data_IF_886803540858
#
_entry.id   IF_886803540858
#
_cell.length_a   1.000
_cell.length_b   1.000
_cell.length_c   1.000
_cell.angle_alpha   90.00
_cell.angle_beta   90.00
_cell.angle_gamma   90.00
#
_symmetry.space_group_name_H-M   'P 1'
#
loop_
_entity.id
_entity.type
_entity.pdbx_description
1 polymer ?
#
# COMPACT_ATOMS: atom_id res chain seq x y z
N UNK A 1 -64.60 -0.23 34.34
CA UNK A 1 -63.30 0.00 34.94
C UNK A 1 -62.47 -0.58 33.59
N UNK A 2 -62.63 -0.17 32.61
CA UNK A 2 -61.88 1.21 31.78
C UNK A 2 -59.86 0.37 31.50
N UNK A 3 -59.26 0.54 31.29
CA UNK A 3 -59.48 0.72 29.19
C UNK A 3 -58.64 -0.48 27.85
N UNK A 4 -59.14 -0.69 27.06
CA UNK A 4 -58.56 -0.96 25.94
C UNK A 4 -57.78 0.52 25.44
N UNK A 5 -56.01 -0.17 25.04
CA UNK A 5 -55.48 0.56 24.43
C UNK A 5 -54.59 -0.41 23.48
N UNK A 6 -55.33 -0.83 22.23
CA UNK A 6 -54.92 -1.59 21.28
C UNK A 6 -53.60 0.16 19.86
N UNK A 7 -52.36 0.22 20.16
CA UNK A 7 -51.89 1.15 19.27
C UNK A 7 -51.04 0.67 18.53
N UNK A 8 -52.41 0.56 17.49
CA UNK A 8 -51.66 0.56 15.87
C UNK A 8 -51.10 1.92 15.38
N UNK A 9 -50.28 2.67 14.84
CA UNK A 9 -50.07 2.99 14.27
C UNK A 9 -48.36 2.65 13.23
N UNK A 10 -48.33 2.72 11.65
CA UNK A 10 -48.91 2.92 10.64
C UNK A 10 -48.48 4.25 10.46
N UNK A 11 -47.12 4.37 10.05
CA UNK A 11 -46.88 5.62 9.36
C UNK A 11 -45.54 5.55 8.62
N UNK A 12 -45.51 4.76 6.88
CA UNK A 12 -45.05 5.00 5.98
C UNK A 12 -44.64 6.77 5.77
N UNK A 13 -43.68 6.91 5.35
CA UNK A 13 -43.36 7.69 4.05
C UNK A 13 -41.69 8.60 4.24
N UNK A 14 -41.30 9.16 3.12
CA UNK A 14 -39.71 9.07 2.82
C UNK A 14 -39.42 10.33 3.43
N UNK A 15 -38.18 10.18 3.65
CA UNK A 15 -37.43 11.98 3.29
C UNK A 15 -36.10 12.20 2.47
N UNK A 16 -37.03 12.41 1.05
CA UNK A 16 -35.73 13.00 0.38
C UNK A 16 -35.58 14.64 0.29
N UNK A 17 -34.65 14.91 0.54
CA UNK A 17 -33.93 16.26 0.14
C UNK A 17 -33.81 16.52 -1.20
N UNK A 18 -34.97 17.03 -1.39
CA UNK A 18 -34.64 18.02 -2.76
C UNK A 18 -34.16 19.35 -2.48
N UNK A 19 -32.32 19.24 -3.15
CA UNK A 19 -31.70 20.17 -2.76
C UNK A 19 -31.98 20.85 -4.21
N UNK A 20 -32.63 22.16 -4.24
CA UNK A 20 -32.89 22.96 -5.23
C UNK A 20 -31.79 23.96 -5.27
N UNK A 21 -31.38 23.95 -6.68
CA UNK A 21 -30.09 24.60 -7.27
C UNK A 21 -30.34 26.27 -6.84
N UNK A 22 -29.56 26.99 -6.33
CA UNK A 22 -28.94 28.42 -6.58
C UNK A 22 -27.66 28.90 -7.28
N UNK A 23 -27.70 29.58 -8.20
CA UNK A 23 -27.14 29.43 -9.23
C UNK A 23 -25.89 30.79 -8.66
N UNK A 24 -24.50 30.55 -9.01
CA UNK A 24 -23.55 31.16 -8.40
C UNK A 24 -23.07 31.57 -9.53
N UNK A 25 -23.56 32.79 -10.31
CA UNK A 25 -22.51 33.32 -11.38
C UNK A 25 -21.24 33.86 -10.48
N UNK A 26 -20.06 33.04 -11.23
CA UNK A 26 -18.87 33.39 -10.55
C UNK A 26 -17.59 32.95 -11.62
N UNK A 27 -17.23 33.28 -12.08
CA UNK A 27 -15.70 32.26 -12.94
C UNK A 27 -14.82 32.24 -12.43
N UNK A 28 -13.95 31.76 -13.62
CA UNK A 28 -12.46 31.15 -13.29
C UNK A 28 -12.30 29.51 -12.73
N UNK A 29 -11.82 28.89 -13.23
CA UNK A 29 -10.48 27.26 -12.48
C UNK A 29 -11.39 26.30 -13.24
N UNK A 30 -11.62 25.79 -14.57
CA UNK A 30 -10.37 24.28 -14.48
C UNK A 30 -9.06 23.94 -13.90
N UNK A 31 -9.78 24.24 -11.82
CA UNK A 31 -8.79 23.37 -11.42
C UNK A 31 -8.52 22.29 -11.88
N UNK A 32 -7.94 21.24 -12.76
CA UNK A 32 -7.42 20.14 -13.02
C UNK A 32 -6.78 19.58 -11.62
N UNK A 33 -7.47 19.38 -10.27
CA UNK A 33 -7.28 18.60 -9.15
C UNK A 33 -6.85 16.88 -9.64
N UNK A 34 -5.81 16.80 -9.53
CA UNK A 34 -5.24 15.21 -9.63
C UNK A 34 -6.85 14.78 -9.11
N UNK A 35 -7.42 13.32 -9.31
CA UNK A 35 -8.55 13.07 -9.14
C UNK A 35 -7.90 11.60 -8.22
N UNK A 36 -7.48 12.04 -6.70
CA UNK A 36 -6.76 10.57 -6.31
C UNK A 36 -8.18 9.80 -6.33
N UNK A 37 -7.58 8.73 -6.94
CA UNK A 37 -8.43 7.22 -7.04
C UNK A 37 -8.31 6.43 -5.68
N UNK A 38 -9.58 6.50 -4.48
CA UNK A 38 -9.45 5.64 -3.30
C UNK A 38 -9.90 3.75 -4.20
N UNK A 39 -9.15 3.34 -3.84
CA UNK A 39 -9.47 1.81 -3.83
C UNK A 39 -9.94 1.36 -2.11
N UNK A 40 -10.77 0.49 -2.00
CA UNK A 40 -11.07 -0.22 -1.02
C UNK A 40 -10.47 -1.54 -0.97
N UNK A 41 -9.68 -2.23 -0.24
CA UNK A 41 -9.95 -3.42 -0.08
C UNK A 41 -10.21 -4.11 0.57
N UNK A 42 -10.81 -5.44 0.18
CA UNK A 42 -11.76 -6.45 0.77
C UNK A 42 -12.03 -6.53 2.12
N UNK A 43 -11.09 -5.40 3.12
CA UNK A 43 -11.30 -4.97 4.51
C UNK A 43 -11.82 -3.98 4.94
N UNK A 44 -11.96 -2.70 3.94
CA UNK A 44 -12.40 -1.25 3.89
C UNK A 44 -11.23 -0.50 4.85
N UNK A 45 -9.97 -0.99 4.74
CA UNK A 45 -9.37 0.31 4.81
C UNK A 45 -8.98 1.26 3.36
N UNK A 46 -9.43 2.42 3.49
CA UNK A 46 -8.77 3.02 2.40
C UNK A 46 -7.53 3.47 1.94
N UNK A 47 -6.70 2.50 1.46
CA UNK A 47 -5.57 3.35 0.79
C UNK A 47 -5.70 3.89 -0.43
N UNK A 48 -5.06 5.27 -0.34
CA UNK A 48 -5.46 6.08 -1.00
C UNK A 48 -4.13 6.33 -2.41
N UNK A 49 -4.25 6.26 -3.84
CA UNK A 49 -3.91 5.69 -4.22
C UNK A 49 -3.34 6.94 -5.11
N UNK A 50 -2.48 7.58 -5.98
CA UNK A 50 -2.18 8.44 -7.01
C UNK A 50 -2.52 7.68 -8.16
N UNK A 51 -3.08 8.62 -8.76
CA UNK A 51 -3.74 7.89 -9.88
C UNK A 51 -2.90 8.65 -10.94
N UNK A 52 -1.92 7.93 -12.17
CA UNK A 52 -1.30 8.85 -13.21
C UNK A 52 -2.17 9.56 -13.78
N UNK A 53 -1.66 10.93 -13.98
CA UNK A 53 -2.96 12.32 -14.91
C UNK A 53 -2.75 11.51 -16.52
N UNK A 54 -4.18 11.70 -16.65
CA UNK A 54 -3.94 10.98 -18.64
C UNK A 54 -3.31 11.47 -19.44
N UNK A 55 -3.14 12.69 -19.04
CA UNK A 55 -2.06 13.64 -20.06
C UNK A 55 -0.61 13.60 -20.23
N UNK A 56 0.26 12.45 -18.95
CA UNK A 56 1.14 11.75 -18.92
C UNK A 56 1.41 10.72 -19.79
N UNK A 57 2.58 10.97 -20.31
CA UNK A 57 2.98 9.37 -20.60
C UNK A 57 3.68 8.47 -20.07
N UNK A 58 3.29 7.14 -19.64
CA UNK A 58 3.94 6.12 -19.03
C UNK A 58 4.99 5.66 -20.03
N UNK A 59 5.91 5.41 -19.62
CA UNK A 59 7.29 4.62 -20.23
C UNK A 59 7.38 3.28 -19.55
N UNK A 60 7.68 2.21 -20.58
CA UNK A 60 7.81 0.67 -20.08
C UNK A 60 9.48 1.28 -19.75
N UNK A 61 9.64 0.29 -18.22
CA UNK A 61 11.21 -0.35 -18.21
C UNK A 61 12.28 -0.18 -19.09
N UNK A 62 11.95 -0.69 -20.27
CA UNK A 62 12.80 -0.94 -21.28
C UNK A 62 12.92 -0.48 -22.55
N UNK A 63 12.14 1.13 -22.41
CA UNK A 63 12.36 2.04 -23.02
C UNK A 63 13.02 3.25 -22.64
N UNK A 64 13.08 3.21 -21.46
CA UNK A 64 14.06 4.44 -20.75
C UNK A 64 15.39 4.29 -20.81
N UNK A 65 16.51 5.36 -20.86
CA UNK A 65 17.70 5.24 -20.59
C UNK A 65 18.11 4.66 -18.96
N UNK A 66 17.64 4.45 -18.08
CA UNK A 66 18.05 4.09 -16.88
C UNK A 66 16.33 3.92 -16.18
N UNK A 67 16.15 2.96 -15.47
CA UNK A 67 14.87 2.22 -14.62
C UNK A 67 14.53 3.17 -13.56
N UNK A 68 13.66 3.02 -12.92
CA UNK A 68 13.46 3.34 -10.98
C UNK A 68 13.98 2.18 -10.69
N UNK A 69 15.12 3.19 -9.34
CA UNK A 69 15.78 1.84 -8.62
C UNK A 69 15.10 2.32 -7.18
N UNK A 70 15.33 1.36 -5.94
CA UNK A 70 15.29 1.47 -4.94
C UNK A 70 16.08 2.46 -3.97
N UNK A 71 16.05 2.90 -2.72
CA UNK A 71 17.10 3.60 -2.59
C UNK A 71 17.68 2.22 -1.28
N UNK A 72 19.08 1.68 -1.74
CA UNK A 72 18.94 0.90 -0.99
C UNK A 72 18.60 -0.48 -1.34
N UNK A 73 18.14 -0.85 -2.49
CA UNK A 73 17.81 -1.92 -2.99
C UNK A 73 16.94 -3.04 -2.38
N UNK A 74 17.03 -4.02 -2.45
CA UNK A 74 15.95 -5.32 -2.40
C UNK A 74 16.02 -5.42 -0.35
N UNK A 75 17.62 -4.90 -0.11
CA UNK A 75 17.18 -5.09 1.33
C UNK A 75 16.53 -3.47 2.02
N UNK A 76 16.07 -2.62 1.61
CA UNK A 76 15.16 -1.45 2.11
C UNK A 76 13.86 -2.16 2.07
N UNK A 77 13.18 -3.00 1.56
CA UNK A 77 12.15 -3.21 0.97
C UNK A 77 12.07 -4.09 2.56
N UNK A 78 12.91 -5.27 2.32
CA UNK A 78 13.09 -6.27 3.88
C UNK A 78 13.15 -5.42 4.95
N UNK A 79 13.61 -4.93 5.28
CA UNK A 79 13.87 -3.38 6.50
C UNK A 79 12.54 -3.20 6.68
N UNK A 80 11.49 -2.84 5.59
CA UNK A 80 10.47 -2.01 6.26
C UNK A 80 9.47 -2.61 5.96
N UNK A 81 9.80 -4.33 6.08
CA UNK A 81 8.22 -5.63 6.31
C UNK A 81 8.08 -5.03 7.86
N UNK A 82 7.18 -4.47 8.49
CA UNK A 82 6.26 -5.37 9.15
C UNK A 82 5.51 -6.72 9.05
N UNK A 83 6.00 -7.65 9.59
CA UNK A 83 5.54 -8.95 8.87
C UNK A 83 3.74 -9.08 10.24
N UNK A 84 2.42 -9.36 9.45
CA UNK A 84 1.09 -9.13 9.71
C UNK A 84 1.30 -10.15 10.60
N UNK A 85 0.51 -10.17 11.95
CA UNK A 85 0.61 -11.18 12.36
C UNK A 85 -0.18 -12.06 12.89
N UNK A 86 -1.22 -12.38 12.02
CA UNK A 86 -2.16 -13.31 11.39
C UNK A 86 -1.37 -14.05 9.64
N UNK A 87 -0.11 -13.79 9.48
CA UNK A 87 0.61 -14.07 8.38
C UNK A 87 1.69 -14.69 9.04
N UNK A 88 2.34 -14.27 10.07
CA UNK A 88 2.75 -14.87 10.84
C UNK A 88 2.87 -16.18 12.01
N UNK A 89 1.33 -16.07 12.77
CA UNK A 89 1.24 -17.09 12.94
C UNK A 89 0.69 -18.26 12.52
N UNK A 90 0.28 -18.22 11.30
CA UNK A 90 0.04 -19.25 10.21
C UNK A 90 1.03 -19.83 9.78
N UNK A 91 2.34 -19.01 9.56
CA UNK A 91 3.44 -19.31 8.79
C UNK A 91 3.45 -18.95 7.54
N UNK A 92 2.47 -17.60 7.12
CA UNK A 92 2.20 -18.07 5.84
C UNK A 92 3.36 -17.05 4.91
N UNK A 93 4.01 -17.64 4.09
CA UNK A 93 5.37 -16.93 3.58
C UNK A 93 5.30 -16.90 1.96
N UNK A 94 5.78 -16.11 1.50
CA UNK A 94 5.34 -15.72 -0.08
C UNK A 94 5.81 -15.05 -0.83
N UNK A 95 5.63 -14.19 -2.29
CA UNK A 95 6.03 -13.08 -2.85
C UNK A 95 5.46 -12.63 -3.55
N UNK A 96 4.63 -11.15 -2.85
CA UNK A 96 3.71 -10.10 -3.40
C UNK A 96 4.84 -10.03 -4.64
N UNK A 97 3.92 -9.98 -6.01
CA UNK A 97 4.18 -8.89 -7.36
C UNK A 97 3.16 -7.88 -7.50
N UNK A 98 3.79 -6.80 -7.59
CA UNK A 98 3.34 -5.76 -7.78
C UNK A 98 3.82 -4.73 -9.23
N UNK A 99 2.73 -4.40 -9.84
CA UNK A 99 2.79 -3.83 -10.79
C UNK A 99 2.57 -2.34 -10.89
N UNK A 100 3.29 -1.29 -10.56
CA UNK A 100 3.50 0.20 -10.50
C UNK A 100 3.81 1.18 -11.14
N UNK A 101 3.49 2.75 -10.94
CA UNK A 101 4.57 3.49 -11.68
C UNK A 101 4.92 4.36 -10.80
N UNK A 102 6.65 4.39 -11.07
CA UNK A 102 6.81 5.79 -10.59
C UNK A 102 7.89 6.43 -11.13
N UNK A 103 6.81 7.82 -10.50
CA UNK A 103 6.87 9.48 -11.42
C UNK A 103 8.51 9.93 -10.70
N UNK A 104 8.30 11.11 -11.64
CA UNK A 104 9.67 11.74 -11.68
C UNK A 104 10.10 12.37 -10.57
N UNK A 105 9.22 12.50 -9.29
CA UNK A 105 9.38 12.71 -7.72
C UNK A 105 9.98 11.54 -6.88
N UNK A 106 9.80 10.41 -7.46
CA UNK A 106 9.98 9.07 -6.47
C UNK A 106 8.84 8.99 -6.21
N UNK A 107 7.97 9.21 -6.39
CA UNK A 107 6.54 8.36 -5.72
C UNK A 107 5.96 7.50 -6.64
N UNK A 108 5.52 6.73 -5.97
CA UNK A 108 4.49 5.31 -6.44
C UNK A 108 2.69 6.05 -6.79
N UNK A 109 2.72 5.60 -8.02
CA UNK A 109 1.02 6.03 -8.30
C UNK A 109 0.76 4.68 -9.11
N UNK A 110 -0.29 4.44 -8.85
CA UNK A 110 -1.07 3.11 -9.61
C UNK A 110 -0.73 1.71 -9.44
N UNK A 111 -0.41 1.59 -7.87
CA UNK A 111 0.02 -0.02 -7.79
C UNK A 111 -1.18 -0.78 -8.45
N UNK A 112 -0.94 -1.84 -8.80
CA UNK A 112 -1.83 -2.90 -9.10
C UNK A 112 -1.00 -4.34 -8.83
N UNK A 113 -1.81 -5.21 -8.14
CA UNK A 113 -1.16 -6.88 -7.35
C UNK A 113 -1.34 -7.76 -8.55
N UNK A 114 -0.36 -8.07 -9.35
CA UNK A 114 -0.15 -9.11 -9.97
C UNK A 114 -0.08 -10.67 -9.53
N UNK A 115 0.29 -10.50 -8.87
CA UNK A 115 0.45 -12.32 -7.69
C UNK A 115 0.21 -11.42 -5.90
N UNK A 116 -0.87 -12.31 -5.62
CA UNK A 116 -0.87 -12.60 -4.43
C UNK A 116 -0.78 -13.41 -3.15
N UNK A 117 -0.66 -12.70 -2.30
CA UNK A 117 -0.05 -14.48 -1.30
C UNK A 117 -1.28 -14.00 0.02
N UNK A 118 -1.98 -13.23 0.38
CA UNK A 118 -2.71 -13.49 1.25
C UNK A 118 -3.15 -11.61 1.51
N UNK A 119 -4.22 -11.33 1.89
CA UNK A 119 -4.92 -9.66 1.88
C UNK A 119 -3.80 -8.80 2.64
N UNK A 120 -3.43 -9.70 3.75
CA UNK A 120 -2.81 -8.54 5.26
C UNK A 120 -1.17 -8.37 4.72
N UNK A 121 -0.58 -10.03 3.97
CA UNK A 121 0.50 -9.44 3.06
C UNK A 121 0.61 -8.49 2.24
N UNK A 122 -0.59 -8.93 1.15
CA UNK A 122 -0.69 -8.20 0.57
C UNK A 122 -0.85 -6.14 0.50
N UNK A 123 -1.76 -5.95 1.67
CA UNK A 123 -1.42 -4.61 2.44
C UNK A 123 -0.29 -4.31 2.28
N UNK A 124 0.39 -5.07 3.47
CA UNK A 124 1.84 -4.66 3.94
C UNK A 124 3.03 -4.58 2.33
N UNK A 125 2.92 -5.25 1.44
CA UNK A 125 3.73 -5.22 0.09
C UNK A 125 3.41 -3.68 -0.12
N UNK A 126 1.76 -3.40 -0.39
CA UNK A 126 1.80 -1.77 -0.90
C UNK A 126 2.14 -0.87 0.07
N UNK A 127 2.27 -1.01 1.43
CA UNK A 127 2.63 -0.39 2.35
C UNK A 127 4.07 0.59 2.52
N UNK A 128 4.72 -0.67 2.34
CA UNK A 128 6.28 -1.22 1.87
C UNK A 128 6.35 -0.59 0.66
N UNK A 129 6.07 -0.29 -0.33
CA UNK A 129 6.61 -0.32 -1.46
C UNK A 129 6.15 1.60 -1.40
N UNK A 130 5.14 2.52 -0.58
CA UNK A 130 4.84 3.43 -0.95
C UNK A 130 6.08 4.05 0.29
N UNK A 131 6.49 3.31 0.83
CA UNK A 131 7.43 4.13 2.36
C UNK A 131 8.99 4.18 1.92
N UNK A 132 9.44 3.04 1.27
CA UNK A 132 10.55 3.12 0.63
C UNK A 132 10.43 4.67 -0.49
N UNK A 133 12.29 5.12 -0.07
CA UNK A 133 12.68 6.29 -1.33
C UNK A 133 13.23 5.01 -2.55
N UNK A 134 12.97 5.99 -3.14
CA UNK A 134 12.71 5.50 -4.92
C UNK A 134 13.71 6.43 -5.42
N UNK A 135 15.01 6.26 -6.35
CA UNK A 135 15.30 6.55 -7.45
C UNK A 135 14.55 6.36 -9.11
N UNK A 136 14.06 7.97 -9.67
CA UNK A 136 12.99 7.44 -10.78
C UNK A 136 14.03 7.28 -11.78
N UNK A 137 13.49 7.05 -12.92
CA UNK A 137 13.77 6.50 -14.00
C UNK A 137 14.13 7.98 -15.01
N UNK A 138 15.31 7.22 -15.81
CA UNK A 138 15.29 8.82 -16.66
C UNK A 138 15.48 8.28 -18.37
N UNK A 139 15.02 9.49 -18.91
CA UNK A 139 15.15 9.14 -20.65
C UNK A 139 15.16 10.79 -21.19
N UNK A 140 16.23 10.75 -22.01
CA UNK A 140 16.69 11.74 -22.58
C UNK A 140 17.01 12.91 -21.36
N UNK A 141 17.89 12.06 -20.61
CA UNK A 141 18.10 13.74 -19.83
C UNK A 141 17.14 13.66 -18.64
N UNK A 142 15.92 13.56 -18.52
CA UNK A 142 14.55 14.32 -17.51
C UNK A 142 14.22 13.02 -17.20
N UNK A 143 13.76 13.31 -15.74
CA UNK A 143 13.08 12.05 -15.30
C UNK A 143 11.81 12.02 -15.19
N UNK A 144 11.32 11.10 -15.89
CA UNK A 144 9.96 10.31 -16.57
C UNK A 144 8.97 9.39 -15.82
N UNK A 145 7.61 9.25 -15.90
CA UNK A 145 6.82 8.26 -15.46
C UNK A 145 7.18 7.06 -16.04
N UNK A 146 7.57 5.81 -15.13
CA UNK A 146 7.74 4.49 -15.73
C UNK A 146 7.40 3.31 -14.85
N UNK A 147 6.51 2.49 -15.65
CA UNK A 147 5.96 1.81 -15.41
C UNK A 147 6.98 0.44 -14.92
N UNK A 148 6.96 -0.57 -13.60
CA UNK A 148 7.62 -1.32 -13.24
C UNK A 148 6.46 -2.37 -12.12
N UNK A 149 7.88 -3.62 -12.69
CA UNK A 149 6.90 -4.38 -11.82
C UNK A 149 8.00 -5.13 -10.32
N UNK A 150 7.41 -5.31 -9.74
CA UNK A 150 8.31 -5.34 -7.71
C UNK A 150 7.79 -6.64 -7.56
N UNK A 151 8.70 -7.59 -6.81
CA UNK A 151 8.63 -8.83 -5.80
C UNK A 151 8.84 -8.64 -4.71
N UNK A 152 7.86 -8.44 -3.73
CA UNK A 152 8.38 -8.03 -2.10
C UNK A 152 8.15 -9.66 -1.58
N UNK A 153 9.55 -10.15 -1.09
CA UNK A 153 9.28 -11.32 -0.09
C UNK A 153 9.32 -11.16 0.66
N UNK A 154 8.48 -12.02 1.28
CA UNK A 154 7.76 -12.47 2.76
C UNK A 154 8.41 -13.46 3.56
N UNK A 155 9.35 -13.55 4.56
CA UNK A 155 10.02 -14.76 5.09
C UNK A 155 10.30 -14.38 6.45
N UNK A 156 9.64 -15.63 7.22
CA UNK A 156 9.33 -16.23 8.66
C UNK A 156 11.45 -15.73 9.19
N UNK A 157 12.01 -16.89 8.29
CA UNK A 157 13.35 -16.67 8.92
C UNK A 157 13.85 -15.14 8.99
N UNK A 158 13.71 -14.24 8.54
CA UNK A 158 13.77 -12.80 8.62
C UNK A 158 13.52 -11.84 9.27
N UNK A 159 12.10 -11.94 9.40
CA UNK A 159 11.41 -11.37 10.44
C UNK A 159 11.20 -12.54 12.44
N UNK A 160 11.67 -13.48 11.80
CA UNK A 160 11.42 -14.55 13.45
C UNK A 160 12.67 -13.17 14.60
N UNK A 161 11.11 -13.04 15.77
CA UNK A 161 11.97 -11.91 16.62
C UNK A 161 12.85 -13.17 17.14
N UNK A 162 14.07 -12.26 17.31
CA UNK A 162 15.51 -13.38 17.86
C UNK A 162 14.88 -13.08 19.84
N UNK A 163 14.00 -12.71 19.98
CA UNK A 163 13.32 -12.57 21.09
C UNK A 163 12.49 -13.51 21.96
N UNK A 164 12.51 -14.80 21.39
CA UNK A 164 11.84 -15.70 22.33
C UNK A 164 12.15 -17.05 21.78
N UNK A 165 13.01 -17.35 21.40
CA UNK A 165 13.83 -18.46 21.31
C UNK A 165 14.69 -19.01 22.43
N UNK A 166 14.84 -19.29 23.21
CA UNK A 166 15.61 -19.64 24.34
C UNK A 166 17.56 -20.07 23.55
N UNK A 167 18.02 -18.88 24.15
CA UNK A 167 19.17 -18.99 23.51
C UNK A 167 20.21 -20.11 23.42
N UNK A 168 20.52 -20.11 22.19
CA UNK A 168 21.66 -21.57 21.61
C UNK A 168 22.29 -21.54 22.71
N UNK A 169 22.51 -22.77 23.29
CA UNK A 169 24.00 -22.65 24.29
C UNK A 169 25.05 -22.14 23.75
N UNK A 170 25.27 -20.59 24.64
CA UNK A 170 26.43 -20.20 24.40
C UNK A 170 27.70 -20.88 24.75
N UNK A 171 28.46 -21.49 23.71
CA UNK A 171 29.74 -22.27 23.81
C UNK A 171 30.58 -21.39 24.69
N UNK A 172 30.30 -21.56 26.02
CA UNK A 172 31.17 -20.63 27.36
C UNK A 172 32.72 -21.26 26.74
N UNK A 173 33.89 -20.38 26.36
CA UNK A 173 35.43 -20.30 25.66
C UNK A 173 35.93 -21.39 26.72
N UNK A 174 36.99 -21.95 26.83
CA UNK A 174 37.04 -22.61 27.63
C UNK A 174 37.67 -22.10 28.80
N UNK A 175 37.35 -22.52 29.87
CA UNK A 175 37.95 -21.81 31.21
C UNK A 175 39.71 -21.35 31.00
N UNK A 176 40.42 -20.45 31.28
CA UNK A 176 41.61 -20.57 31.29
C UNK A 176 41.86 -21.25 32.52
N UNK A 177 43.05 -21.96 32.29
CA UNK A 177 43.59 -22.56 33.48
C UNK A 177 44.05 -21.69 34.89
N UNK A 178 43.55 -22.28 35.86
CA UNK A 178 44.02 -21.35 37.13
C UNK A 178 45.54 -22.21 37.35
N UNK A 179 46.44 -21.05 37.34
CA UNK A 179 47.76 -21.12 38.12
C UNK A 179 48.37 -21.01 39.47
#
# INVERSE_FOLDING_TARGET
MDTIHRGTASTCWPATPLVLALIFLGVAGCGGGAMESVTYTADNAPVVYRSVPDSVTVHSRSEVDTGPEIDGGRTALVRQIDYPSDAFDDGTEGQVRVSLVIGPDGRVYQPDILSSVGPSIDREALRVLQAVDWTPGRSGGQSVYVQTEIAVPFRLAEHQPAQDAPSPPQQQPPRPPRY
#
